data_IF_914589328263
#
_entry.id   IF_914589328263
#
_cell.length_a   1.000
_cell.length_b   1.000
_cell.length_c   1.000
_cell.angle_alpha   90.00
_cell.angle_beta   90.00
_cell.angle_gamma   90.00
#
_symmetry.space_group_name_H-M   'P 1'
#
loop_
_entity.id
_entity.type
_entity.pdbx_description
1 polymer ?
#
# COMPACT_ATOMS: atom_id res chain seq x y z
N UNK A 1 32.83 34.49 -16.28
CA UNK A 1 32.25 34.29 -15.30
C UNK A 1 30.51 34.44 -16.23
N UNK A 2 29.87 33.83 -16.29
CA UNK A 2 28.61 33.47 -16.90
C UNK A 2 27.26 33.08 -16.45
N UNK A 3 26.10 33.98 -16.75
CA UNK A 3 24.92 34.29 -15.73
C UNK A 3 24.45 32.52 -15.66
N UNK A 4 23.91 32.85 -13.91
CA UNK A 4 23.30 31.44 -13.65
C UNK A 4 21.74 31.32 -14.29
N UNK A 5 21.58 30.76 -14.72
CA UNK A 5 19.84 31.14 -14.61
C UNK A 5 19.30 30.49 -13.38
N UNK A 6 18.51 31.40 -13.02
CA UNK A 6 17.79 31.10 -11.59
C UNK A 6 16.25 31.15 -12.47
N UNK A 7 16.36 29.54 -12.72
CA UNK A 7 14.93 29.29 -12.74
C UNK A 7 13.60 29.38 -11.37
N UNK A 8 13.47 30.53 -10.88
CA UNK A 8 12.27 31.01 -10.55
C UNK A 8 10.60 29.85 -11.27
N UNK A 9 10.28 29.20 -10.99
CA UNK A 9 9.00 28.63 -10.72
C UNK A 9 8.20 29.00 -10.17
N UNK A 10 7.48 30.91 -10.84
CA UNK A 10 6.24 31.12 -9.90
C UNK A 10 4.71 30.15 -9.48
N UNK A 11 4.97 29.26 -8.54
CA UNK A 11 3.36 28.88 -8.54
C UNK A 11 2.62 29.83 -7.95
N UNK A 12 1.95 30.10 -9.44
CA UNK A 12 0.66 31.13 -8.41
C UNK A 12 -0.86 30.34 -8.19
N UNK A 13 -1.34 30.63 -6.92
CA UNK A 13 -2.69 29.94 -6.35
C UNK A 13 -3.60 30.62 -7.46
N UNK A 14 -4.52 30.44 -8.25
CA UNK A 14 -5.75 31.04 -8.58
C UNK A 14 -6.66 30.60 -7.73
N UNK A 15 -7.56 31.27 -7.38
CA UNK A 15 -9.04 30.40 -6.94
C UNK A 15 -9.76 31.31 -7.78
N UNK A 16 -10.69 29.99 -7.91
CA UNK A 16 -11.86 30.24 -8.93
C UNK A 16 -13.78 30.34 -8.08
N UNK A 17 -13.84 31.30 -7.86
CA UNK A 17 -15.10 31.48 -7.28
C UNK A 17 -16.16 31.26 -7.96
N UNK A 18 -16.76 29.45 -7.92
CA UNK A 18 -18.02 29.53 -8.34
C UNK A 18 -19.69 30.09 -7.72
N UNK A 19 -20.40 30.60 -8.73
CA UNK A 19 -21.20 31.07 -8.11
C UNK A 19 -22.02 29.58 -8.32
N UNK A 20 -23.41 29.88 -7.16
CA UNK A 20 -24.15 28.38 -7.61
C UNK A 20 -25.09 28.49 -8.07
N UNK A 21 -25.90 27.11 -9.10
CA UNK A 21 -26.46 27.18 -10.11
C UNK A 21 -27.83 26.35 -9.29
N UNK A 22 -29.04 26.85 -9.26
CA UNK A 22 -30.39 26.00 -8.82
C UNK A 22 -30.81 24.70 -9.48
N UNK A 23 -30.75 23.92 -8.69
CA UNK A 23 -31.27 22.54 -8.89
C UNK A 23 -32.81 22.29 -8.64
N UNK A 24 -33.76 22.22 -9.97
CA UNK A 24 -34.78 21.34 -9.72
C UNK A 24 -35.00 19.78 -9.26
N UNK A 25 -35.57 19.47 -8.81
CA UNK A 25 -35.79 18.27 -8.32
C UNK A 25 -37.18 17.60 -8.76
N UNK A 26 -37.21 16.45 -9.52
CA UNK A 26 -38.05 15.60 -9.77
C UNK A 26 -38.53 14.65 -8.88
N UNK A 27 -39.87 14.59 -8.39
CA UNK A 27 -40.41 13.60 -7.55
C UNK A 27 -39.90 12.36 -7.36
N UNK A 28 -40.44 11.30 -6.43
CA UNK A 28 -39.84 9.88 -6.47
C UNK A 28 -41.07 9.19 -7.48
N UNK A 29 -40.94 7.64 -7.49
CA UNK A 29 -41.92 7.00 -7.96
C UNK A 29 -42.44 6.02 -6.58
N UNK A 30 -43.56 5.58 -6.80
CA UNK A 30 -44.45 4.66 -5.70
C UNK A 30 -43.73 3.44 -5.10
N UNK A 31 -44.08 3.22 -4.41
CA UNK A 31 -43.96 1.92 -3.51
C UNK A 31 -44.50 0.43 -3.92
N UNK A 32 -44.20 -0.68 -3.50
CA UNK A 32 -44.33 -1.58 -4.55
C UNK A 32 -45.42 -2.53 -3.31
N UNK A 33 -46.57 -3.38 -3.82
CA UNK A 33 -47.26 -3.81 -2.95
C UNK A 33 -46.66 -5.52 -2.88
N UNK A 34 -46.95 -5.78 -1.77
CA UNK A 34 -46.88 -7.18 -0.65
C UNK A 34 -47.93 -8.15 -1.51
N UNK A 35 -47.46 -9.32 -2.18
CA UNK A 35 -48.26 -10.65 -2.26
C UNK A 35 -47.80 -11.84 -1.32
N UNK A 36 -48.44 -12.57 -0.66
CA UNK A 36 -48.29 -13.95 0.16
C UNK A 36 -47.85 -15.03 -0.30
N UNK A 37 -47.45 -15.70 1.21
CA UNK A 37 -46.59 -17.09 0.77
C UNK A 37 -47.17 -18.14 0.57
N UNK A 38 -47.18 -19.27 -0.09
CA UNK A 38 -47.69 -20.37 -0.48
C UNK A 38 -46.50 -21.61 0.85
N UNK A 39 -47.57 -22.39 1.25
CA UNK A 39 -46.99 -23.31 2.32
C UNK A 39 -46.25 -24.34 1.61
N UNK A 40 -45.87 -25.41 2.76
CA UNK A 40 -44.39 -26.03 2.03
C UNK A 40 -44.80 -27.61 1.97
N UNK A 41 -44.13 -28.06 0.80
CA UNK A 41 -44.79 -29.52 0.96
C UNK A 41 -43.50 -30.53 1.52
N UNK A 42 -43.41 -32.08 1.85
CA UNK A 42 -42.65 -32.98 2.77
C UNK A 42 -42.00 -33.35 2.24
N UNK A 43 -40.29 -33.15 2.86
CA UNK A 43 -38.73 -34.06 2.98
C UNK A 43 -38.91 -35.70 2.53
N UNK A 44 -38.18 -36.43 1.51
CA UNK A 44 -37.66 -37.51 0.99
C UNK A 44 -36.73 -38.21 2.09
N UNK A 45 -36.76 -39.30 2.20
CA UNK A 45 -35.71 -39.93 3.08
C UNK A 45 -34.61 -40.62 2.85
N UNK A 46 -33.89 -41.16 3.59
CA UNK A 46 -32.34 -41.21 2.89
C UNK A 46 -31.90 -42.84 2.42
N UNK A 47 -31.20 -42.44 1.33
CA UNK A 47 -30.38 -43.88 0.74
C UNK A 47 -29.40 -44.17 1.00
N UNK A 48 -28.09 -45.44 0.96
CA UNK A 48 -27.33 -45.87 1.47
C UNK A 48 -25.49 -45.05 1.36
N UNK A 49 -24.75 -45.14 2.25
CA UNK A 49 -23.44 -44.95 1.89
C UNK A 49 -22.65 -45.81 1.14
N UNK A 50 -22.09 -45.57 0.28
CA UNK A 50 -20.93 -46.28 -0.45
C UNK A 50 -19.40 -45.97 0.10
N UNK A 51 -18.89 -46.74 0.69
CA UNK A 51 -17.37 -46.67 1.33
C UNK A 51 -16.76 -46.76 -0.11
N UNK A 52 -15.82 -45.44 0.04
CA UNK A 52 -14.39 -45.17 -0.74
C UNK A 52 -12.68 -45.99 -0.32
N UNK A 53 -12.54 -46.59 -1.00
CA UNK A 53 -11.38 -47.25 -0.58
C UNK A 53 -10.01 -45.99 -0.12
N UNK A 54 -8.72 -46.85 0.69
CA UNK A 54 -7.90 -45.99 1.39
C UNK A 54 -6.79 -45.12 0.49
N UNK A 55 -6.53 -44.09 0.31
CA UNK A 55 -5.78 -43.35 -0.25
C UNK A 55 -3.85 -43.99 -0.54
N UNK A 56 -3.71 -44.44 -1.57
CA UNK A 56 -1.59 -44.79 -1.63
C UNK A 56 -0.53 -43.85 -0.45
N UNK A 57 0.45 -44.80 0.12
CA UNK A 57 1.09 -44.02 1.27
C UNK A 57 1.65 -42.67 0.62
N UNK A 58 2.06 -41.82 1.31
CA UNK A 58 2.59 -40.47 1.01
C UNK A 58 4.01 -40.36 0.62
N UNK A 59 4.95 -39.81 -0.42
CA UNK A 59 6.45 -39.87 -0.70
C UNK A 59 6.98 -39.32 0.22
N UNK A 60 7.98 -40.00 1.20
CA UNK A 60 8.80 -39.27 2.19
C UNK A 60 9.33 -37.61 1.49
N UNK A 61 8.67 -36.99 3.25
CA UNK A 61 8.84 -35.22 3.30
C UNK A 61 10.05 -35.00 2.95
N UNK A 62 10.79 -33.86 2.29
CA UNK A 62 11.75 -33.36 1.77
C UNK A 62 11.89 -32.53 3.26
N UNK A 63 12.92 -31.78 3.63
CA UNK A 63 13.17 -31.61 5.30
C UNK A 63 12.04 -30.08 5.00
N UNK A 64 11.78 -30.31 6.24
CA UNK A 64 10.72 -29.07 6.72
C UNK A 64 11.32 -27.88 6.50
N UNK A 65 10.56 -26.82 5.60
CA UNK A 65 11.40 -25.99 5.73
C UNK A 65 10.55 -24.87 6.70
N UNK A 66 11.42 -24.10 7.78
CA UNK A 66 11.14 -23.20 8.81
C UNK A 66 10.51 -22.42 8.42
N UNK A 67 8.75 -22.61 9.39
CA UNK A 67 7.65 -21.74 9.16
C UNK A 67 8.50 -20.12 9.83
N UNK A 68 8.13 -18.76 8.56
CA UNK A 68 8.71 -17.63 8.75
C UNK A 68 7.57 -17.07 9.84
N UNK A 69 8.67 -16.38 10.84
CA UNK A 69 8.23 -15.36 11.81
C UNK A 69 9.09 -14.24 11.57
N UNK A 70 7.85 -13.65 12.37
CA UNK A 70 8.39 -12.21 12.19
C UNK A 70 8.52 -11.32 13.40
N UNK A 71 9.35 -10.66 13.50
CA UNK A 71 9.62 -9.75 14.79
C UNK A 71 9.11 -8.36 14.59
N UNK A 72 9.01 -7.10 15.52
CA UNK A 72 8.56 -5.86 15.10
C UNK A 72 9.61 -5.33 16.18
N UNK A 73 10.18 -4.38 15.54
CA UNK A 73 11.03 -3.42 16.49
C UNK A 73 10.09 -2.06 15.92
N UNK A 74 9.71 -1.15 16.85
CA UNK A 74 8.99 0.21 16.89
C UNK A 74 7.16 -0.68 16.53
N UNK A 75 6.74 0.08 17.18
CA UNK A 75 5.06 -0.37 16.92
C UNK A 75 4.44 0.67 16.84
N UNK A 76 5.00 2.05 16.04
CA UNK A 76 4.43 3.14 15.39
C UNK A 76 3.37 2.71 14.55
N UNK A 77 3.06 3.60 13.30
CA UNK A 77 2.58 3.45 12.19
C UNK A 77 3.02 2.27 11.55
N UNK A 78 4.16 2.39 10.93
CA UNK A 78 4.46 1.13 10.00
C UNK A 78 4.31 -0.75 10.96
N UNK A 79 5.05 -0.21 12.11
CA UNK A 79 4.72 -1.52 12.77
C UNK A 79 3.40 -2.23 13.16
N UNK A 80 2.88 -1.44 13.43
CA UNK A 80 1.14 -1.79 13.75
C UNK A 80 0.53 -2.26 12.09
N UNK A 81 0.78 -1.71 11.22
CA UNK A 81 0.25 -1.76 9.81
C UNK A 81 0.75 -3.41 9.41
N UNK A 82 2.55 -3.01 10.14
CA UNK A 82 2.92 -4.63 9.49
C UNK A 82 1.98 -5.83 10.10
N UNK A 83 2.14 -5.49 11.57
CA UNK A 83 0.95 -6.42 12.01
C UNK A 83 -0.29 -6.78 11.70
N UNK A 84 -1.18 -5.64 11.38
CA UNK A 84 -2.32 -6.13 10.98
C UNK A 84 -2.24 -6.60 8.96
N UNK A 85 -1.27 -6.58 8.53
CA UNK A 85 -1.01 -7.01 7.00
C UNK A 85 -0.17 -8.71 7.50
N UNK A 86 0.71 -9.14 8.48
CA UNK A 86 0.58 -10.14 8.83
C UNK A 86 -0.56 -11.13 8.87
N UNK A 87 -0.78 -10.76 9.65
CA UNK A 87 -2.32 -11.68 10.53
C UNK A 87 -3.01 -11.86 9.40
N UNK A 88 -3.59 -10.59 8.40
CA UNK A 88 -4.28 -10.73 7.24
C UNK A 88 -3.84 -12.07 6.21
N UNK A 89 -2.37 -12.14 6.44
CA UNK A 89 -1.54 -12.99 5.24
C UNK A 89 -1.32 -14.36 6.19
N UNK A 90 -1.72 -15.11 7.51
CA UNK A 90 -1.18 -15.71 8.16
C UNK A 90 0.18 -15.61 8.40
N UNK A 91 0.84 -15.12 8.51
CA UNK A 91 2.33 -14.81 8.78
C UNK A 91 2.66 -14.51 10.07
N UNK A 92 3.36 -16.05 10.93
CA UNK A 92 3.42 -15.31 12.17
C UNK A 92 4.21 -14.59 12.87
N UNK A 93 3.66 -13.46 13.43
CA UNK A 93 4.63 -12.51 14.59
C UNK A 93 4.73 -13.07 16.31
N UNK A 94 6.08 -13.17 16.23
CA UNK A 94 6.47 -13.54 17.72
C UNK A 94 6.67 -12.61 18.57
N UNK A 95 6.80 -11.34 18.04
CA UNK A 95 7.50 -10.47 19.38
C UNK A 95 7.35 -9.28 18.66
N UNK A 96 7.00 -7.89 19.22
CA UNK A 96 7.07 -6.27 19.08
C UNK A 96 8.08 -5.95 20.26
N UNK A 97 8.56 -5.06 19.72
CA UNK A 97 9.50 -4.35 20.54
C UNK A 97 9.05 -2.83 21.09
N UNK A 98 8.47 -2.19 21.80
CA UNK A 98 8.41 -0.67 21.86
C UNK A 98 8.81 -0.24 23.52
N UNK A 99 9.73 0.37 23.42
CA UNK A 99 10.44 1.27 24.89
C UNK A 99 9.41 2.16 25.50
N UNK A 100 8.60 2.45 24.19
CA UNK A 100 7.44 3.63 24.95
C UNK A 100 6.10 3.14 24.57
N UNK A 101 5.80 1.98 25.19
CA UNK A 101 4.24 1.62 24.53
C UNK A 101 4.36 0.35 25.69
N UNK A 102 3.52 0.05 26.87
CA UNK A 102 2.94 -1.52 27.41
C UNK A 102 1.93 -1.69 26.73
N UNK A 103 1.68 -2.96 27.23
CA UNK A 103 1.06 -3.97 26.14
C UNK A 103 -0.61 -3.55 26.42
N UNK A 104 -1.14 -2.50 27.52
CA UNK A 104 -2.29 -1.66 27.47
C UNK A 104 -2.25 -0.75 26.41
N UNK A 105 -1.28 -0.21 26.15
CA UNK A 105 -1.38 0.86 25.60
C UNK A 105 -1.42 0.39 24.08
N UNK A 106 -0.59 -0.50 23.92
CA UNK A 106 -0.19 -1.59 22.67
C UNK A 106 -1.91 -1.99 22.40
N UNK A 107 -2.86 -2.16 23.22
CA UNK A 107 -3.93 -3.15 22.82
C UNK A 107 -4.81 -1.57 22.08
N UNK A 108 -5.01 -0.55 22.94
CA UNK A 108 -5.38 0.74 22.51
C UNK A 108 -5.48 1.13 21.08
N UNK A 109 -4.11 1.48 21.00
CA UNK A 109 -3.37 1.90 19.74
C UNK A 109 -3.84 0.57 18.60
N UNK A 110 -3.35 -0.40 18.60
CA UNK A 110 -3.88 -1.27 18.03
C UNK A 110 -5.66 -1.84 17.52
N UNK A 111 -6.11 -1.64 18.47
CA UNK A 111 -7.81 -1.47 18.08
C UNK A 111 -8.12 -0.13 17.53
N UNK A 112 -7.47 0.89 17.92
CA UNK A 112 -8.59 2.08 17.34
C UNK A 112 -7.65 2.71 16.35
N UNK A 113 -7.09 2.93 15.09
CA UNK A 113 -6.52 3.63 14.19
C UNK A 113 -7.86 4.95 13.31
N UNK A 114 -6.80 5.52 13.91
CA UNK A 114 -7.76 7.32 13.01
C UNK A 114 -7.95 7.40 11.59
N UNK A 115 -7.33 6.61 10.60
CA UNK A 115 -6.62 6.14 9.10
C UNK A 115 -7.09 4.99 9.01
N UNK A 116 -7.17 3.79 9.50
CA UNK A 116 -7.60 2.41 8.89
C UNK A 116 -8.80 1.70 9.16
N UNK A 117 -9.27 2.90 10.80
CA UNK A 117 -10.16 2.43 11.39
C UNK A 117 -10.15 1.44 12.22
N UNK A 118 -11.18 0.63 12.98
CA UNK A 118 -11.22 -0.04 14.30
C UNK A 118 -10.92 -1.36 13.74
N UNK A 119 -9.43 -2.22 14.29
CA UNK A 119 -9.49 -3.66 13.99
C UNK A 119 -10.72 -4.24 14.38
N UNK A 120 -10.72 -5.25 13.38
CA UNK A 120 -12.31 -6.27 13.25
C UNK A 120 -11.97 -7.96 14.28
N UNK A 121 -10.62 -8.01 14.38
CA UNK A 121 -10.40 -9.55 15.09
C UNK A 121 -10.43 -8.59 16.78
N UNK A 122 -9.94 -9.79 17.28
CA UNK A 122 -9.56 -9.83 18.78
C UNK A 122 -8.24 -9.15 19.11
N UNK A 123 -7.94 -8.00 19.64
CA UNK A 123 -7.11 -7.89 20.44
C UNK A 123 -7.06 -7.41 22.27
N UNK A 124 -6.20 -8.02 22.95
CA UNK A 124 -5.94 -8.15 24.37
C UNK A 124 -4.83 -8.31 24.97
N UNK A 125 -4.45 -8.18 25.89
CA UNK A 125 -3.14 -8.20 26.35
C UNK A 125 -3.41 -9.44 27.52
N UNK A 126 -2.26 -10.41 27.76
CA UNK A 126 -2.30 -11.61 28.68
C UNK A 126 -1.02 -11.75 29.43
N UNK A 127 -1.03 -12.02 30.64
CA UNK A 127 0.23 -12.28 31.08
C UNK A 127 1.62 -10.98 30.28
N UNK A 128 1.86 -10.20 30.30
CA UNK A 128 2.42 -9.05 29.90
C UNK A 128 2.78 -9.86 28.59
N UNK A 129 2.16 -10.07 27.49
CA UNK A 129 1.91 -10.25 26.08
C UNK A 129 0.77 -9.56 25.39
N UNK A 130 0.98 -9.35 24.23
CA UNK A 130 -0.09 -8.86 23.23
C UNK A 130 -0.76 -10.30 22.70
N UNK A 131 -2.35 -10.30 22.63
CA UNK A 131 -2.80 -11.35 22.65
C UNK A 131 -3.53 -10.82 20.82
N UNK A 132 -3.66 -11.57 19.81
CA UNK A 132 -4.13 -11.22 18.41
C UNK A 132 -4.89 -12.12 17.67
N UNK A 133 -6.28 -12.48 17.78
CA UNK A 133 -6.81 -13.27 17.23
C UNK A 133 -6.24 -14.95 17.86
N UNK A 134 -6.19 -15.38 18.81
CA UNK A 134 -5.51 -16.24 19.65
C UNK A 134 -4.37 -16.25 19.83
N UNK A 135 -3.33 -15.15 18.85
CA UNK A 135 -1.93 -15.45 18.76
C UNK A 135 -1.29 -14.77 19.81
N UNK A 136 -0.18 -15.42 20.29
CA UNK A 136 0.12 -14.42 21.69
C UNK A 136 1.73 -14.27 21.11
N UNK A 137 1.99 -12.79 21.26
CA UNK A 137 3.18 -12.16 21.00
C UNK A 137 3.92 -11.77 22.21
N UNK A 138 5.12 -11.91 22.28
CA UNK A 138 6.04 -11.18 23.01
C UNK A 138 5.99 -10.03 23.18
N UNK A 139 6.05 -9.16 24.32
CA UNK A 139 6.65 -7.48 23.99
C UNK A 139 7.83 -7.44 25.32
N UNK A 140 8.55 -6.89 24.21
CA UNK A 140 9.30 -6.00 24.79
C UNK A 140 9.53 -4.74 24.74
N UNK A 141 10.56 -3.77 25.84
CA UNK A 141 10.71 -2.66 25.65
C UNK A 141 12.29 -2.17 25.98
N UNK A 142 13.01 -2.62 24.94
CA UNK A 142 14.37 -2.49 25.37
C UNK A 142 14.46 -1.36 24.44
N UNK A 143 15.77 -0.08 24.93
CA UNK A 143 15.93 0.52 23.82
C UNK A 143 16.86 0.33 22.68
N UNK A 144 17.77 -0.36 23.05
CA UNK A 144 18.87 -0.96 21.95
C UNK A 144 18.62 -2.30 21.10
N UNK A 145 18.40 -2.01 19.81
CA UNK A 145 18.57 -3.22 18.95
C UNK A 145 18.60 -4.93 19.50
N UNK A 146 19.92 -4.89 20.47
CA UNK A 146 21.31 -5.97 20.70
C UNK A 146 20.59 -6.28 22.03
N UNK A 147 19.49 -5.44 22.78
CA UNK A 147 19.23 -5.90 23.86
C UNK A 147 17.80 -6.52 24.00
N UNK A 148 17.23 -6.53 22.65
CA UNK A 148 16.01 -7.42 22.50
C UNK A 148 16.00 -8.98 22.19
N UNK A 149 15.77 -9.76 22.89
CA UNK A 149 16.24 -10.77 23.10
C UNK A 149 15.47 -12.32 22.08
N UNK A 150 15.60 -11.71 21.03
CA UNK A 150 14.97 -12.50 19.62
C UNK A 150 15.42 -14.07 19.76
N UNK A 151 16.66 -14.06 20.38
CA UNK A 151 16.86 -15.89 19.93
C UNK A 151 15.51 -16.07 21.51
N UNK A 152 15.31 -15.73 22.36
CA UNK A 152 14.10 -16.58 23.23
C UNK A 152 13.00 -16.68 22.38
N UNK A 153 12.41 -15.97 21.46
CA UNK A 153 11.57 -16.00 20.66
C UNK A 153 11.65 -16.93 19.00
N UNK A 154 12.35 -17.74 19.37
CA UNK A 154 12.91 -18.44 18.05
C UNK A 154 13.45 -17.93 16.99
N UNK A 155 14.37 -17.06 16.80
CA UNK A 155 14.71 -16.50 16.04
C UNK A 155 14.31 -15.50 14.69
N UNK A 156 13.34 -14.83 14.87
CA UNK A 156 12.60 -14.14 14.00
C UNK A 156 13.04 -13.29 12.88
N UNK A 157 12.42 -12.98 12.00
CA UNK A 157 13.19 -12.13 10.58
C UNK A 157 12.51 -10.88 11.24
N UNK A 158 13.07 -9.84 11.26
CA UNK A 158 13.08 -8.71 11.77
C UNK A 158 12.51 -7.44 11.00
N UNK A 159 11.15 -7.20 11.41
CA UNK A 159 11.28 -5.77 10.86
C UNK A 159 11.19 -4.49 11.16
N UNK A 160 12.84 -3.48 10.81
CA UNK A 160 12.99 -2.73 11.69
C UNK A 160 12.10 -1.01 11.40
N UNK A 161 11.05 -0.76 12.39
CA UNK A 161 10.76 0.51 12.02
C UNK A 161 10.24 1.56 12.85
N UNK A 162 11.62 1.66 13.97
CA UNK A 162 12.02 2.95 14.69
C UNK A 162 11.87 4.14 13.99
N UNK A 163 12.49 4.44 12.56
CA UNK A 163 13.01 4.90 12.07
C UNK A 163 14.31 5.91 12.87
N UNK A 164 14.68 5.04 13.43
CA UNK A 164 15.94 5.68 14.28
C UNK A 164 17.24 4.80 13.72
N UNK A 165 17.34 3.01 13.52
CA UNK A 165 18.16 2.32 13.47
C UNK A 165 18.31 2.38 11.61
N UNK A 166 18.78 2.86 11.03
CA UNK A 166 18.98 3.09 9.61
C UNK A 166 20.10 2.67 8.86
N UNK A 167 21.08 2.44 9.41
CA UNK A 167 22.52 2.19 8.72
C UNK A 167 22.78 0.30 9.35
N UNK A 168 23.58 -0.10 8.10
CA UNK A 168 24.09 -1.53 8.13
C UNK A 168 24.22 -2.29 10.17
N UNK A 169 25.68 -0.90 11.06
CA UNK A 169 25.75 -0.66 11.51
C UNK A 169 25.08 -1.10 12.94
N UNK A 170 24.06 0.31 12.98
CA UNK A 170 22.73 -0.50 13.78
C UNK A 170 21.79 -1.41 14.03
N UNK A 171 21.12 -1.49 12.65
CA UNK A 171 20.56 -2.59 12.60
C UNK A 171 21.13 -4.22 12.82
N UNK A 172 22.29 -4.46 12.49
CA UNK A 172 22.94 -5.62 12.85
C UNK A 172 23.06 -6.00 14.31
N UNK A 173 22.92 -4.72 15.27
CA UNK A 173 21.96 -5.37 16.51
C UNK A 173 21.19 -6.06 17.13
N UNK A 174 20.63 -6.06 15.76
CA UNK A 174 19.44 -7.01 15.90
C UNK A 174 19.88 -8.28 15.41
N UNK A 175 20.67 -8.57 14.51
CA UNK A 175 21.48 -9.81 14.32
C UNK A 175 22.05 -10.56 15.31
N UNK A 176 23.03 -9.81 16.10
CA UNK A 176 23.63 -10.58 17.42
C UNK A 176 22.64 -10.93 18.20
N UNK A 177 21.75 -9.90 18.69
CA UNK A 177 20.50 -10.68 19.63
C UNK A 177 19.66 -11.61 19.36
N UNK A 178 19.89 -11.99 17.82
CA UNK A 178 19.48 -13.86 17.23
C UNK A 178 18.96 -13.24 16.02
N UNK A 179 18.48 -11.98 15.92
CA UNK A 179 17.45 -12.10 14.32
C UNK A 179 18.06 -13.00 13.33
N UNK A 180 17.29 -13.54 12.61
CA UNK A 180 17.92 -14.17 11.33
C UNK A 180 18.18 -13.25 10.12
N UNK A 181 17.04 -12.06 10.34
CA UNK A 181 17.32 -11.25 8.87
C UNK A 181 17.01 -9.79 9.40
N UNK A 182 17.51 -8.36 8.93
CA UNK A 182 16.37 -7.28 9.40
C UNK A 182 16.37 -6.74 8.14
N UNK A 183 14.88 -6.74 8.30
CA UNK A 183 14.30 -5.48 6.81
C UNK A 183 13.84 -4.28 7.54
N UNK A 184 14.57 -3.01 7.44
CA UNK A 184 14.49 -1.62 7.85
C UNK A 184 13.36 -0.80 6.58
N UNK A 185 12.17 -0.87 7.52
CA UNK A 185 11.43 -0.10 6.56
C UNK A 185 11.50 1.30 6.29
N UNK A 186 13.06 2.00 6.03
CA UNK A 186 13.44 2.88 5.73
C UNK A 186 14.08 3.08 4.55
N UNK A 187 14.47 4.21 3.82
CA UNK A 187 15.44 4.51 3.16
C UNK A 187 16.82 4.07 4.06
N UNK A 188 18.22 2.94 4.12
CA UNK A 188 19.01 3.31 4.44
C UNK A 188 19.92 3.70 3.73
N UNK A 189 20.98 4.57 4.98
CA UNK A 189 22.25 5.42 3.80
C UNK A 189 23.10 3.69 3.15
N UNK A 190 23.61 2.84 3.58
CA UNK A 190 24.67 1.72 3.02
C UNK A 190 24.22 0.43 3.18
N UNK A 191 23.06 0.17 3.62
CA UNK A 191 22.30 -1.20 3.24
C UNK A 191 21.76 -1.59 1.71
N UNK A 192 21.44 -2.56 1.32
CA UNK A 192 21.45 -2.81 0.01
C UNK A 192 19.72 -2.78 -0.13
N UNK A 193 19.03 -1.71 -0.78
CA UNK A 193 17.86 -1.25 -1.03
C UNK A 193 17.12 -2.26 -2.25
N UNK A 194 15.64 -2.40 -1.49
CA UNK A 194 15.05 -3.64 -2.47
C UNK A 194 13.26 -3.03 -2.84
N UNK A 195 12.95 -2.87 -3.87
CA UNK A 195 11.64 -2.40 -4.05
C UNK A 195 11.15 -3.98 -5.02
N UNK A 196 9.89 -4.73 -4.63
CA UNK A 196 8.96 -5.60 -5.04
C UNK A 196 8.81 -5.41 -6.36
N UNK A 197 8.71 -6.26 -7.47
CA UNK A 197 8.55 -6.13 -8.76
C UNK A 197 9.57 -5.13 -9.75
N UNK A 198 10.65 -4.79 -9.03
CA UNK A 198 11.72 -3.93 -9.56
C UNK A 198 13.07 -5.34 -9.37
N UNK A 199 13.56 -4.95 -8.41
CA UNK A 199 15.34 -5.72 -8.47
C UNK A 199 15.24 -6.27 -7.36
N UNK A 200 14.18 -7.27 -6.87
CA UNK A 200 14.11 -7.97 -5.52
C UNK A 200 14.99 -9.61 -5.73
N UNK A 201 15.03 -9.43 -6.85
CA UNK A 201 15.85 -10.98 -8.20
C UNK A 201 17.05 -10.68 -7.64
N UNK A 202 17.75 -8.98 -7.28
CA UNK A 202 19.05 -9.41 -7.04
C UNK A 202 19.50 -9.74 -5.11
N UNK A 203 18.48 -10.05 -4.69
CA UNK A 203 18.64 -10.29 -3.26
C UNK A 203 19.33 -11.25 -3.15
N UNK A 204 20.30 -11.67 -2.53
CA UNK A 204 21.60 -12.62 -2.27
C UNK A 204 21.36 -12.95 -0.89
N UNK A 205 20.71 -13.65 -0.26
CA UNK A 205 20.53 -14.62 1.40
C UNK A 205 22.20 -15.00 1.50
N UNK A 206 22.69 -15.17 1.11
CA UNK A 206 23.99 -15.92 1.40
C UNK A 206 24.43 -14.80 2.62
N UNK A 207 24.78 -13.52 1.62
CA UNK A 207 25.52 -12.10 2.03
C UNK A 207 24.92 -11.16 2.71
N UNK A 208 23.62 -11.03 2.23
CA UNK A 208 22.51 -9.68 2.87
C UNK A 208 21.68 -9.93 4.20
N UNK A 209 22.28 -9.92 5.34
CA UNK A 209 21.53 -10.32 6.35
C UNK A 209 20.73 -9.18 6.80
N UNK A 210 20.93 -8.11 6.44
CA UNK A 210 20.23 -6.41 6.91
C UNK A 210 20.31 -6.00 5.40
N UNK A 211 18.47 -5.24 4.97
CA UNK A 211 18.52 -4.90 3.83
C UNK A 211 17.19 -3.53 4.27
N UNK A 212 17.28 -2.67 3.29
CA UNK A 212 16.44 -1.66 3.33
C UNK A 212 14.90 -2.15 2.24
N UNK A 213 13.80 -1.90 3.02
CA UNK A 213 12.57 -2.08 1.96
C UNK A 213 12.22 -0.44 1.20
N UNK A 214 13.50 0.31 1.32
CA UNK A 214 13.66 2.13 0.20
C UNK A 214 12.45 2.32 1.03
N UNK A 215 11.81 3.69 0.36
CA UNK A 215 10.85 4.42 0.81
C UNK A 215 9.50 4.14 0.47
N UNK A 216 8.34 4.88 0.69
CA UNK A 216 6.72 4.64 0.03
C UNK A 216 7.24 4.92 -0.71
N UNK A 217 7.56 6.74 -0.83
CA UNK A 217 7.82 7.35 -2.66
C UNK A 217 8.15 6.17 -3.43
N UNK A 218 9.75 6.09 -3.28
CA UNK A 218 10.59 5.00 -3.77
C UNK A 218 10.05 3.70 -4.35
N UNK A 219 8.87 3.00 -3.68
CA UNK A 219 7.74 1.93 -4.11
C UNK A 219 6.89 2.46 -5.42
N UNK A 220 6.34 3.46 -4.93
CA UNK A 220 5.74 4.07 -6.02
C UNK A 220 6.42 4.43 -7.53
N UNK A 221 7.26 5.34 -7.23
CA UNK A 221 8.17 5.63 -8.53
C UNK A 221 8.50 4.54 -9.28
N UNK A 222 9.26 3.79 -8.50
CA UNK A 222 10.10 2.54 -9.29
C UNK A 222 9.20 1.48 -10.36
N UNK A 223 8.38 0.80 -10.06
CA UNK A 223 7.91 0.42 -10.83
C UNK A 223 7.37 1.38 -12.05
N UNK A 224 6.81 2.00 -12.17
CA UNK A 224 6.16 2.88 -13.05
C UNK A 224 6.96 3.35 -13.90
N UNK A 225 8.54 3.68 -13.27
CA UNK A 225 9.69 4.39 -14.12
C UNK A 225 10.33 2.81 -14.79
N UNK A 226 10.30 1.85 -14.17
CA UNK A 226 10.58 0.93 -15.17
C UNK A 226 9.57 0.38 -16.14
N UNK A 227 8.69 0.43 -16.08
CA UNK A 227 7.95 0.16 -16.96
C UNK A 227 7.46 1.37 -18.47
N UNK A 228 8.24 2.83 -17.81
CA UNK A 228 8.13 3.58 -18.59
C UNK A 228 9.42 3.45 -19.19
N UNK A 229 10.49 3.12 -18.29
CA UNK A 229 11.91 3.13 -19.11
C UNK A 229 12.54 2.25 -19.82
N UNK A 230 11.47 1.01 -19.41
CA UNK A 230 11.66 -0.36 -20.52
C UNK A 230 10.98 -0.32 -21.81
N UNK A 231 9.97 0.33 -22.00
CA UNK A 231 9.17 0.93 -23.34
C UNK A 231 9.91 2.16 -23.85
N UNK A 232 10.33 2.73 -23.28
CA UNK A 232 9.86 4.20 -24.10
C UNK A 232 11.53 4.62 -23.53
N UNK A 233 11.89 4.61 -23.18
CA UNK A 233 13.38 5.13 -22.39
C UNK A 233 13.52 6.61 -21.86
N UNK A 234 13.19 6.81 -20.83
CA UNK A 234 13.54 7.38 -19.54
C UNK A 234 14.98 8.38 -19.92
N UNK A 235 14.97 9.39 -20.29
CA UNK A 235 16.11 10.24 -20.37
C UNK A 235 16.66 11.26 -19.72
N UNK A 236 15.85 12.01 -19.11
CA UNK A 236 15.74 13.01 -17.80
C UNK A 236 14.35 12.54 -17.24
N UNK A 237 14.17 12.75 -15.88
CA UNK A 237 12.67 13.30 -15.42
C UNK A 237 12.99 14.00 -13.75
N UNK A 238 12.19 14.64 -13.54
CA UNK A 238 11.58 15.41 -12.09
C UNK A 238 10.47 15.46 -11.47
N UNK A 239 10.49 14.53 -10.32
CA UNK A 239 9.49 13.80 -9.61
C UNK A 239 9.24 14.77 -8.34
N UNK A 240 7.94 15.06 -8.39
CA UNK A 240 7.01 15.81 -7.36
C UNK A 240 6.23 14.85 -6.29
N UNK A 241 6.72 14.56 -5.25
CA UNK A 241 5.35 14.15 -4.20
C UNK A 241 4.42 14.97 -3.56
N UNK A 242 3.67 15.26 -3.73
CA UNK A 242 2.76 15.75 -2.96
C UNK A 242 2.29 14.46 -1.57
N UNK A 243 2.85 14.73 -0.40
CA UNK A 243 3.09 13.34 0.11
C UNK A 243 1.88 14.01 1.56
N UNK A 244 1.28 13.02 2.43
CA UNK A 244 0.38 13.20 3.74
C UNK A 244 2.11 14.08 4.63
N UNK A 245 1.16 14.29 5.88
CA UNK A 245 2.26 14.93 6.61
C UNK A 245 2.43 13.45 7.43
N UNK A 246 3.43 13.26 8.39
CA UNK A 246 3.73 12.42 8.97
C UNK A 246 4.27 12.72 10.43
N UNK A 247 4.91 11.37 11.17
CA UNK A 247 5.22 11.43 12.48
C UNK A 247 5.79 12.36 13.00
N UNK A 248 7.02 13.01 11.79
CA UNK A 248 7.87 13.85 12.61
C UNK A 248 7.40 15.57 11.79
N UNK A 249 6.33 15.31 11.52
CA UNK A 249 5.60 16.80 11.63
C UNK A 249 4.93 17.11 12.75
N UNK A 250 5.14 18.31 13.06
CA UNK A 250 4.58 19.04 14.32
C UNK A 250 3.26 19.46 14.09
N UNK A 251 2.31 19.27 15.44
CA UNK A 251 0.77 20.08 15.05
C UNK A 251 0.86 21.35 15.52
N UNK A 252 1.61 22.43 15.69
CA UNK A 252 1.98 23.42 15.96
C UNK A 252 3.27 23.61 15.53
N UNK A 253 3.95 25.40 15.05
CA UNK A 253 5.34 25.46 15.27
C UNK A 253 5.99 25.24 16.22
N UNK A 254 6.81 24.55 15.91
CA UNK A 254 7.88 23.95 16.76
C UNK A 254 9.16 23.42 16.21
N UNK A 255 10.24 23.34 17.36
CA UNK A 255 11.63 22.40 16.86
C UNK A 255 11.82 21.41 16.55
N UNK A 256 12.18 21.25 14.78
CA UNK A 256 12.45 20.23 14.37
C UNK A 256 13.96 19.92 13.94
N UNK A 257 13.98 18.50 14.14
CA UNK A 257 16.12 17.75 13.92
C UNK A 257 16.09 18.23 12.79
N UNK A 258 15.31 17.87 11.75
CA UNK A 258 15.46 17.51 10.56
C UNK A 258 15.38 18.57 9.41
N UNK A 259 15.15 19.12 9.10
CA UNK A 259 14.60 20.75 8.46
C UNK A 259 14.23 21.67 9.46
N UNK A 260 14.42 23.12 9.21
CA UNK A 260 13.47 24.31 9.33
C UNK A 260 12.21 24.33 9.39
N UNK A 261 11.93 23.72 8.25
CA UNK A 261 10.40 23.34 7.47
C UNK A 261 9.63 22.46 7.93
N UNK A 262 10.31 21.29 8.27
CA UNK A 262 9.44 20.27 9.47
C UNK A 262 9.02 20.58 10.31
N UNK A 263 9.51 21.84 11.01
CA UNK A 263 9.04 22.08 12.57
C UNK A 263 7.30 22.98 11.99
N UNK A 264 6.94 23.79 10.95
CA UNK A 264 5.66 24.06 11.39
C UNK A 264 4.90 23.53 11.24
N UNK A 265 3.59 24.21 11.51
CA UNK A 265 2.52 23.01 11.66
C UNK A 265 1.67 22.10 10.80
N UNK A 266 1.40 21.34 10.65
CA UNK A 266 1.79 19.72 9.78
C UNK A 266 0.21 20.57 8.99
N UNK A 267 -1.14 20.62 9.60
CA UNK A 267 -2.60 20.80 9.42
C UNK A 267 -2.72 22.05 8.73
N UNK A 268 -2.13 22.98 8.84
CA UNK A 268 -2.13 24.38 8.37
C UNK A 268 -0.97 24.54 7.13
N UNK A 269 -0.27 24.10 6.85
CA UNK A 269 0.99 24.25 5.57
C UNK A 269 1.08 23.20 4.85
N UNK A 270 0.74 24.09 3.41
CA UNK A 270 2.13 23.13 2.50
C UNK A 270 3.41 22.96 2.67
N UNK A 271 4.10 22.50 2.87
CA UNK A 271 5.42 22.01 3.29
C UNK A 271 6.90 21.61 2.39
N UNK A 272 7.11 22.43 2.00
CA UNK A 272 8.33 21.49 0.91
C UNK A 272 9.21 20.91 1.80
N UNK A 273 9.56 19.89 1.25
CA UNK A 273 10.96 18.64 1.89
C UNK A 273 11.38 18.56 0.62
N UNK A 274 12.61 18.29 0.73
CA UNK A 274 13.56 17.36 0.34
C UNK A 274 13.55 15.89 0.04
N UNK A 275 13.40 14.93 -0.32
CA UNK A 275 13.45 14.13 -0.86
C UNK A 275 14.45 12.89 -1.43
N UNK A 276 14.78 12.12 -0.82
CA UNK A 276 16.34 11.26 -2.00
C UNK A 276 15.08 9.95 -2.37
N UNK A 277 14.16 10.03 -2.44
CA UNK A 277 13.37 8.98 -3.47
C UNK A 277 13.86 8.75 -4.87
N UNK A 278 13.44 9.90 -5.62
CA UNK A 278 13.49 9.76 -7.16
C UNK A 278 15.37 9.38 -7.26
N UNK A 279 16.05 10.14 -6.12
CA UNK A 279 17.92 8.98 -6.76
C UNK A 279 17.79 7.95 -6.39
N UNK A 280 16.80 7.48 -5.47
CA UNK A 280 16.63 5.84 -4.61
C UNK A 280 16.71 5.12 -5.97
N UNK A 281 15.45 5.57 -6.76
CA UNK A 281 15.64 4.39 -8.12
C UNK A 281 16.61 4.43 -8.83
N UNK A 282 17.25 5.13 -9.02
CA UNK A 282 18.91 5.08 -9.48
C UNK A 282 19.75 3.84 -8.80
N UNK A 283 19.51 3.69 -7.75
CA UNK A 283 19.93 2.45 -6.56
C UNK A 283 19.23 1.07 -7.33
N UNK A 284 18.07 1.20 -7.28
CA UNK A 284 17.34 -0.30 -7.66
C UNK A 284 16.82 -0.66 -8.96
N UNK A 285 16.89 0.61 -10.15
CA UNK A 285 17.28 0.45 -11.24
C UNK A 285 18.15 1.22 -12.24
N UNK A 286 19.30 0.60 -12.11
CA UNK A 286 20.96 1.15 -12.28
C UNK A 286 20.68 2.25 -13.65
N UNK A 287 20.33 1.83 -15.20
CA UNK A 287 20.26 2.61 -15.78
C UNK A 287 19.41 3.79 -15.94
N UNK A 288 18.75 4.25 -14.52
CA UNK A 288 18.12 5.67 -14.49
C UNK A 288 18.86 6.29 -13.52
N UNK A 289 20.26 5.72 -13.07
CA UNK A 289 21.36 6.30 -12.21
C UNK A 289 21.58 7.53 -12.50
N UNK A 290 21.08 8.80 -11.90
CA UNK A 290 21.40 10.42 -12.54
C UNK A 290 20.32 11.14 -13.82
N UNK A 291 19.47 10.03 -13.53
CA UNK A 291 18.24 10.80 -14.85
C UNK A 291 17.28 11.14 -14.03
N UNK A 292 16.81 10.64 -12.63
CA UNK A 292 15.48 11.24 -12.09
C UNK A 292 16.35 11.57 -10.44
N UNK A 293 15.67 13.14 -10.49
CA UNK A 293 15.57 13.60 -9.08
C UNK A 293 14.33 14.41 -8.70
N UNK A 294 14.11 14.95 -7.36
CA UNK A 294 12.70 15.41 -7.44
C UNK A 294 13.02 15.74 -5.57
N UNK A 295 11.66 16.37 -5.30
CA UNK A 295 10.94 17.20 -4.04
C UNK A 295 10.24 16.77 -3.51
N UNK A 296 9.47 16.84 -2.65
CA UNK A 296 7.96 16.33 -1.87
C UNK A 296 7.38 18.17 -1.48
N UNK A 297 6.12 17.90 -1.61
CA UNK A 297 5.30 19.22 -0.55
C UNK A 297 4.45 18.24 0.67
N UNK A 298 4.82 18.53 1.91
CA UNK A 298 3.80 17.93 2.82
C UNK A 298 2.36 18.48 2.75
N UNK A 299 1.69 18.30 2.87
CA UNK A 299 0.15 18.31 2.85
C UNK A 299 -0.47 18.05 4.16
N UNK A 300 -1.73 18.99 4.38
CA UNK A 300 -2.82 18.32 5.46
C UNK A 300 -3.71 17.44 4.89
N UNK A 301 -3.28 16.33 4.56
CA UNK A 301 -4.06 14.99 4.84
C UNK A 301 -3.10 14.07 5.87
N UNK A 302 -3.96 13.01 6.27
CA UNK A 302 -3.72 12.11 6.93
C UNK A 302 -2.89 10.73 6.73
N UNK A 303 -3.22 10.51 5.35
CA UNK A 303 -2.51 9.56 4.64
C UNK A 303 -2.94 9.69 3.32
N UNK A 304 -2.33 8.81 2.35
CA UNK A 304 -2.53 8.73 0.94
C UNK A 304 -1.36 9.84 0.56
N UNK A 305 -0.36 9.32 -0.51
CA UNK A 305 0.15 10.58 -0.92
C UNK A 305 -0.08 10.29 -2.71
N UNK A 306 0.55 11.32 -3.49
CA UNK A 306 1.04 10.89 -4.71
C UNK A 306 2.05 11.72 -4.96
N UNK A 307 2.65 10.57 -6.55
CA UNK A 307 4.08 11.06 -7.44
C UNK A 307 3.15 11.90 -8.61
N UNK A 308 4.15 12.85 -8.81
CA UNK A 308 4.11 13.62 -9.71
C UNK A 308 5.47 13.42 -11.14
N UNK A 309 5.04 12.89 -11.89
CA UNK A 309 6.40 12.28 -12.35
C UNK A 309 6.42 13.61 -13.47
N UNK A 310 7.07 14.16 -14.14
CA UNK A 310 7.49 14.80 -15.04
C UNK A 310 8.75 14.37 -16.25
N UNK A 311 8.67 13.60 -17.24
CA UNK A 311 10.10 12.89 -17.50
C UNK A 311 9.79 13.37 -19.22
N UNK A 312 11.06 13.33 -19.97
CA UNK A 312 11.41 13.03 -21.04
C UNK A 312 11.91 12.39 -21.64
N UNK A 313 11.09 11.37 -22.58
CA UNK A 313 11.40 9.99 -23.07
C UNK A 313 12.43 10.25 -24.56
N UNK A 314 13.08 9.09 -24.56
CA UNK A 314 13.83 8.73 -25.54
C UNK A 314 13.34 8.58 -27.24
N UNK A 315 11.81 8.45 -27.66
CA UNK A 315 11.15 8.65 -28.50
C UNK A 315 10.23 9.13 -28.28
N UNK A 316 9.45 9.33 -29.49
CA UNK A 316 7.99 10.00 -29.12
C UNK A 316 7.18 9.15 -29.13
N UNK A 317 6.12 9.57 -28.21
CA UNK A 317 5.41 8.37 -27.56
C UNK A 317 4.01 9.17 -27.64
N UNK A 318 2.75 8.26 -27.79
CA UNK A 318 1.56 8.79 -27.66
C UNK A 318 1.04 8.46 -26.52
N UNK A 319 0.41 9.24 -25.83
CA UNK A 319 -0.13 8.82 -24.29
C UNK A 319 -0.92 7.69 -24.23
N UNK A 320 -1.60 7.32 -25.33
CA UNK A 320 -2.67 5.69 -25.67
C UNK A 320 -1.56 5.19 -25.06
N UNK A 321 -0.28 5.11 -25.77
CA UNK A 321 0.68 3.54 -25.95
C UNK A 321 0.92 3.88 -24.39
N UNK A 322 1.70 4.75 -23.68
CA UNK A 322 1.62 4.93 -22.39
C UNK A 322 0.93 4.30 -21.17
N UNK A 323 -0.81 4.72 -21.37
CA UNK A 323 -1.73 3.59 -20.32
C UNK A 323 -1.66 2.54 -20.85
N UNK A 324 -1.80 1.88 -22.23
CA UNK A 324 -1.72 0.54 -22.19
C UNK A 324 -0.34 -0.05 -22.02
N UNK A 325 0.83 0.63 -22.02
CA UNK A 325 1.88 -0.24 -21.73
C UNK A 325 1.77 -0.46 -19.49
N UNK A 326 1.38 0.40 -19.20
CA UNK A 326 1.22 0.49 -17.70
C UNK A 326 -0.19 -0.23 -17.37
N UNK A 327 -1.50 -0.47 -17.99
CA UNK A 327 -2.36 -1.24 -18.08
C UNK A 327 -1.85 -2.99 -17.96
N UNK A 328 -1.18 -2.91 -18.92
CA UNK A 328 -0.42 -4.17 -19.22
C UNK A 328 0.47 -4.79 -18.33
N UNK A 329 1.52 -3.82 -18.10
CA UNK A 329 2.27 -4.24 -16.81
C UNK A 329 1.40 -4.65 -15.27
N UNK A 330 0.38 -3.98 -14.82
CA UNK A 330 -0.16 -3.82 -13.91
C UNK A 330 -1.01 -5.19 -13.91
N UNK A 331 -1.47 -5.48 -15.14
CA UNK A 331 -1.92 -6.90 -15.46
C UNK A 331 -1.52 -8.20 -15.21
N UNK A 332 0.10 -7.75 -15.31
CA UNK A 332 1.00 -8.87 -15.90
C UNK A 332 2.01 -8.84 -14.64
N UNK A 333 3.47 -8.48 -15.32
CA UNK A 333 4.58 -8.96 -14.13
C UNK A 333 4.58 -7.92 -12.54
N UNK A 334 3.57 -6.93 -12.92
CA UNK A 334 3.24 -6.11 -11.61
C UNK A 334 2.25 -6.09 -11.39
N UNK A 335 1.46 -7.27 -11.00
CA UNK A 335 -0.22 -6.98 -10.99
C UNK A 335 -0.11 -7.32 -9.34
N UNK A 336 -0.73 -6.65 -8.52
CA UNK A 336 -0.23 -6.60 -6.94
C UNK A 336 0.72 -5.59 -6.62
N UNK A 337 1.11 -4.86 -7.72
CA UNK A 337 2.41 -3.83 -7.14
C UNK A 337 1.91 -2.70 -8.05
N UNK A 338 1.64 -2.66 -8.96
CA UNK A 338 1.09 -1.64 -9.67
C UNK A 338 0.30 -1.83 -10.56
N UNK A 339 -0.97 -1.06 -10.10
CA UNK A 339 -2.70 -0.99 -10.51
C UNK A 339 -2.61 0.60 -11.63
N UNK A 340 -3.65 0.25 -12.31
CA UNK A 340 -4.29 1.01 -13.33
C UNK A 340 -5.93 1.30 -13.26
N UNK A 341 -6.23 2.27 -13.42
CA UNK A 341 -7.67 2.86 -13.22
C UNK A 341 -7.70 4.11 -14.17
N UNK A 342 -9.39 4.22 -14.83
CA UNK A 342 -9.78 5.10 -15.78
C UNK A 342 -10.43 5.92 -15.27
N UNK A 343 -11.97 5.17 -13.77
CA UNK A 343 -12.26 5.78 -13.05
C UNK A 343 -11.78 7.76 -12.83
N UNK A 344 -12.89 8.51 -12.22
CA UNK A 344 -12.56 9.78 -11.58
C UNK A 344 -12.51 9.77 -10.05
N UNK A 345 -11.15 9.12 -9.53
CA UNK A 345 -11.03 9.33 -8.21
C UNK A 345 -10.66 10.34 -7.48
N UNK A 346 -10.77 10.25 -5.71
CA UNK A 346 -10.29 11.09 -5.27
C UNK A 346 -9.39 11.02 -4.45
N UNK A 347 -8.76 11.71 -3.39
CA UNK A 347 -7.46 11.77 -2.84
C UNK A 347 -8.38 11.25 -1.60
N UNK A 348 -9.09 10.37 -0.94
CA UNK A 348 -9.43 10.05 0.34
C UNK A 348 -8.71 9.11 1.59
N UNK A 349 -7.84 9.60 2.63
CA UNK A 349 -7.33 8.73 3.52
C UNK A 349 -8.37 8.16 4.09
N UNK A 350 -8.68 7.03 3.63
CA UNK A 350 -9.82 6.45 4.77
C UNK A 350 -10.84 5.21 4.58
N UNK A 351 -10.08 4.75 2.71
CA UNK A 351 -11.55 3.94 2.00
C UNK A 351 -11.07 2.60 2.16
N UNK A 352 -11.60 1.98 3.45
CA UNK A 352 -12.03 0.41 3.09
C UNK A 352 -13.62 0.92 2.85
N UNK A 353 -14.21 0.54 1.64
CA UNK A 353 -15.67 0.29 1.26
C UNK A 353 -16.91 1.58 1.94
N UNK A 354 -16.76 2.77 0.89
CA UNK A 354 -18.24 3.07 0.07
C UNK A 354 -17.65 4.75 -0.47
N UNK A 355 -18.04 4.80 -2.03
CA UNK A 355 -17.86 5.54 -2.39
C UNK A 355 -19.36 6.90 -1.99
N UNK A 356 -19.49 8.29 -2.29
CA UNK A 356 -19.86 8.91 -1.48
C UNK A 356 -21.19 9.27 -1.86
N UNK A 357 -22.10 8.79 -1.65
CA UNK A 357 -23.43 8.90 -1.52
C UNK A 357 -24.78 8.79 -0.19
N UNK A 358 -24.44 9.46 0.62
CA UNK A 358 -25.61 9.08 1.81
C UNK A 358 -25.09 10.01 3.45
N UNK A 359 -26.00 11.06 3.05
CA UNK A 359 -26.45 11.42 4.12
C UNK A 359 -27.76 10.98 4.96
N UNK A 360 -27.08 10.79 6.48
CA UNK A 360 -28.20 10.40 7.28
C UNK A 360 -28.62 8.96 7.68
N UNK A 361 -28.71 9.23 8.86
CA UNK A 361 -29.90 8.54 9.78
C UNK A 361 -29.93 7.06 10.07
N UNK A 362 -29.49 6.89 11.60
CA UNK A 362 -29.97 5.87 12.09
C UNK A 362 -29.18 4.77 12.40
N UNK A 363 -29.09 4.46 13.70
CA UNK A 363 -29.09 2.75 14.35
C UNK A 363 -30.53 2.09 14.37
N UNK A 364 -30.10 1.21 13.30
CA UNK A 364 -30.43 -0.46 14.45
C UNK A 364 -29.82 -1.52 14.10
N UNK A 365 -29.38 -2.49 15.09
CA UNK A 365 -28.22 -3.79 15.17
C UNK A 365 -29.58 -4.53 14.82
N UNK A 366 -29.16 -5.44 13.59
CA UNK A 366 -29.45 -6.81 13.57
C UNK A 366 -28.75 -7.58 12.72
N UNK A 367 -28.64 -8.83 13.51
CA UNK A 367 -28.05 -10.17 12.75
C UNK A 367 -28.66 -10.87 11.53
N UNK A 368 -27.71 -11.77 11.25
CA UNK A 368 -27.71 -12.85 10.16
C UNK A 368 -27.55 -13.16 8.65
N UNK A 369 -27.09 -13.88 8.21
CA UNK A 369 -26.04 -14.23 7.74
C UNK A 369 -26.39 -14.12 5.65
N UNK A 370 -25.21 -13.90 4.98
CA UNK A 370 -24.86 -13.72 3.54
C UNK A 370 -23.43 -14.20 3.30
N UNK A 371 -23.84 -15.70 2.64
CA UNK A 371 -23.07 -16.10 2.09
C UNK A 371 -22.96 -15.94 1.02
N UNK A 372 -21.82 -15.95 0.07
CA UNK A 372 -21.29 -15.95 -1.15
C UNK A 372 -21.18 -14.41 -1.62
N UNK A 373 -19.74 -14.19 -1.77
CA UNK A 373 -19.33 -12.91 -2.31
C UNK A 373 -17.63 -13.32 -2.52
N UNK A 374 -17.33 -13.72 -3.19
CA UNK A 374 -15.99 -14.23 -3.88
C UNK A 374 -15.70 -12.92 -4.86
N UNK A 375 -15.10 -11.85 -4.57
CA UNK A 375 -14.53 -11.01 -5.11
C UNK A 375 -14.09 -9.56 -4.55
N UNK A 376 -13.13 -9.28 -3.63
CA UNK A 376 -13.52 -7.91 -3.50
C UNK A 376 -11.89 -7.87 -3.63
N UNK A 377 -10.74 -7.49 -4.13
CA UNK A 377 -9.19 -6.30 -4.40
C UNK A 377 -9.20 -5.32 -4.69
N UNK A 378 -9.44 -4.09 -3.94
CA UNK A 378 -8.82 -2.83 -4.51
C UNK A 378 -7.48 -3.00 -3.89
N UNK A 379 -6.49 -2.88 -4.21
CA UNK A 379 -5.05 -2.57 -4.06
C UNK A 379 -4.72 -1.37 -4.49
N UNK A 380 -3.88 -0.40 -4.26
CA UNK A 380 -3.57 0.89 -4.28
C UNK A 380 -2.63 0.78 -5.51
N UNK A 381 -2.78 2.21 -6.66
CA UNK A 381 -1.68 2.21 -7.26
C UNK A 381 -2.31 3.30 -8.52
N UNK A 382 -2.84 4.42 -8.42
CA UNK A 382 -3.52 4.82 -9.81
C UNK A 382 -2.86 5.91 -10.47
N UNK A 383 -3.01 6.16 -11.66
CA UNK A 383 -2.57 7.23 -12.36
C UNK A 383 -3.38 8.10 -13.12
N UNK A 384 -2.57 9.56 -12.52
CA UNK A 384 -3.79 10.55 -12.94
C UNK A 384 -3.30 11.15 -14.23
N UNK A 385 -4.24 11.97 -15.23
CA UNK A 385 -3.58 12.37 -16.46
C UNK A 385 -2.53 12.95 -16.68
N UNK A 386 -1.77 12.47 -17.84
CA UNK A 386 -1.00 13.35 -18.29
C UNK A 386 -1.42 14.39 -19.13
N UNK A 387 -1.25 15.97 -19.18
CA UNK A 387 -1.53 16.89 -19.82
C UNK A 387 -0.16 16.99 -21.07
N UNK A 388 0.35 16.39 -22.07
CA UNK A 388 1.50 16.91 -22.74
C UNK A 388 1.40 18.50 -23.08
N UNK A 389 2.01 19.33 -22.56
CA UNK A 389 2.34 20.25 -23.08
C UNK A 389 3.06 20.18 -24.20
N UNK A 390 2.96 20.68 -25.04
CA UNK A 390 3.60 21.16 -26.43
C UNK A 390 5.43 20.96 -26.85
N UNK A 391 5.57 21.10 -25.74
CA UNK A 391 7.09 20.71 -25.46
C UNK A 391 7.93 19.14 -25.68
N UNK A 392 7.22 18.12 -25.69
CA UNK A 392 7.54 16.60 -25.49
C UNK A 392 7.57 16.01 -24.55
N UNK A 393 7.14 16.77 -22.79
CA UNK A 393 7.28 16.30 -21.67
C UNK A 393 6.17 15.51 -20.92
N UNK A 394 6.44 14.53 -20.41
CA UNK A 394 5.22 13.51 -20.29
C UNK A 394 5.38 14.05 -19.03
N UNK A 395 3.77 13.77 -18.25
CA UNK A 395 3.59 14.18 -16.51
C UNK A 395 2.52 12.53 -16.16
N UNK A 396 3.21 12.13 -14.90
CA UNK A 396 2.12 11.06 -14.43
C UNK A 396 2.37 11.08 -13.32
N UNK A 397 0.91 11.38 -12.96
CA UNK A 397 0.50 11.45 -11.39
C UNK A 397 0.41 9.56 -10.88
N UNK A 398 0.83 9.26 -9.77
CA UNK A 398 0.67 8.17 -9.32
C UNK A 398 0.19 8.22 -7.77
N UNK A 399 -1.21 7.73 -7.52
CA UNK A 399 -1.55 7.41 -6.26
C UNK A 399 -1.12 6.27 -5.04
N UNK A 400 -0.87 6.28 -4.30
CA UNK A 400 0.17 5.86 -3.20
C UNK A 400 -0.58 5.71 -1.60
N UNK A 401 -1.27 4.46 -0.95
CA UNK A 401 -1.54 4.78 -0.29
C UNK A 401 -0.33 3.86 0.74
N UNK A 402 -0.37 3.40 2.23
CA UNK A 402 0.69 2.58 2.70
C UNK A 402 -0.10 1.18 3.22
N UNK A 403 -0.42 0.45 2.06
CA UNK A 403 -1.00 -0.67 1.90
C UNK A 403 0.73 -1.61 1.96
N UNK A 404 1.17 -2.04 2.93
CA UNK A 404 2.39 -2.74 2.98
C UNK A 404 2.19 -4.04 2.23
N UNK A 405 2.91 -4.02 0.89
CA UNK A 405 2.95 -5.53 0.22
C UNK A 405 4.29 -6.23 0.75
N UNK A 406 3.95 -7.14 1.61
CA UNK A 406 4.85 -8.71 1.58
C UNK A 406 4.38 -10.05 0.64
N UNK A 407 4.80 -10.08 -0.25
CA UNK A 407 4.22 -11.05 -0.72
C UNK A 407 4.78 -12.24 -0.27
N UNK A 408 4.21 -13.81 -0.19
CA UNK A 408 4.45 -14.90 0.60
C UNK A 408 3.92 -15.84 -0.87
N UNK A 409 5.27 -16.51 -0.98
CA UNK A 409 4.74 -17.19 -2.49
C UNK A 409 3.89 -18.09 -2.11
N UNK A 410 2.85 -18.51 -2.61
CA UNK A 410 1.42 -19.63 -2.97
C UNK A 410 2.12 -20.46 -3.81
N UNK A 411 2.57 -21.52 -3.12
CA UNK A 411 2.58 -23.05 -4.22
C UNK A 411 1.37 -23.47 -4.12
N UNK A 412 0.48 -23.16 -5.03
CA UNK A 412 -0.64 -24.65 -4.73
C UNK A 412 -1.05 -24.07 -6.85
N UNK A 413 -1.16 -25.25 -7.36
CA UNK A 413 -1.63 -25.37 -8.80
C UNK A 413 -2.97 -26.12 -8.71
N UNK A 414 -3.57 -25.86 -9.31
CA UNK A 414 -5.41 -25.96 -9.87
C UNK A 414 -5.53 -25.83 -11.30
N UNK A 415 -6.38 -26.25 -11.92
CA UNK A 415 -6.01 -25.99 -13.36
C UNK A 415 -7.78 -25.58 -13.39
N UNK A 416 -7.05 -25.05 -14.69
CA UNK A 416 -8.30 -24.10 -15.22
C UNK A 416 -9.14 -25.02 -16.08
N UNK A 417 -10.99 -24.42 -15.74
CA UNK A 417 -11.77 -25.37 -16.33
C UNK A 417 -12.83 -24.04 -17.44
N UNK A 418 -13.32 -23.62 -18.16
CA UNK A 418 -13.29 -23.00 -19.48
C UNK A 418 -14.65 -23.00 -19.18
N UNK A 419 -15.30 -21.95 -18.85
CA UNK A 419 -16.45 -21.23 -19.17
C UNK A 419 -16.59 -20.80 -20.70
N UNK A 420 -18.00 -20.87 -20.90
CA UNK A 420 -18.39 -21.20 -22.47
C UNK A 420 -19.06 -19.72 -22.39
N UNK A 421 -18.61 -19.11 -23.87
CA UNK A 421 -19.14 -17.60 -23.83
C UNK A 421 -20.97 -17.94 -24.08
N UNK A 422 -21.98 -16.73 -23.67
CA UNK A 422 -22.99 -17.13 -24.40
C UNK A 422 -23.47 -15.29 -24.28
N UNK A 423 -23.92 -15.17 -25.33
CA UNK A 423 -24.33 -13.60 -26.17
C UNK A 423 -25.85 -13.44 -26.10
N UNK A 424 -26.05 -12.26 -25.27
CA UNK A 424 -26.92 -11.83 -25.40
C UNK A 424 -27.25 -10.32 -25.55
N UNK A 425 -27.70 -9.70 -26.73
CA UNK A 425 -28.69 -8.75 -27.83
C UNK A 425 -27.66 -7.83 -27.44
N UNK A 426 -27.20 -7.17 -28.76
CA UNK A 426 -26.93 -5.57 -28.98
C UNK A 426 -27.87 -5.03 -29.09
N UNK A 427 -28.04 -3.92 -29.16
CA UNK A 427 -28.58 -2.15 -29.19
C UNK A 427 -27.71 -1.36 -30.12
N UNK A 428 -27.75 -1.24 -30.93
CA UNK A 428 -27.44 0.01 -31.62
C UNK A 428 -28.10 1.22 -31.68
N UNK A 429 -27.22 2.42 -31.77
CA UNK A 429 -27.47 4.13 -31.66
C UNK A 429 -26.94 4.55 -33.29
N UNK A 430 -27.88 4.89 -34.19
CA UNK A 430 -27.65 5.63 -34.95
C UNK A 430 -27.22 7.33 -34.84
N UNK A 431 -26.67 7.47 -35.66
CA UNK A 431 -26.15 9.46 -35.79
C UNK A 431 -27.17 9.61 -36.34
N UNK A 432 -27.72 11.15 -35.62
CA UNK A 432 -28.65 12.57 -36.48
C UNK A 432 -28.87 13.14 -35.74
N UNK A 433 -29.23 14.43 -35.61
CA UNK A 433 -28.58 15.37 -35.82
C UNK A 433 -28.87 17.03 -35.14
N UNK A 434 -28.80 18.02 -35.17
CA UNK A 434 -27.51 18.84 -35.28
C UNK A 434 -27.41 19.95 -34.29
N UNK A 435 -26.37 20.85 -34.05
CA UNK A 435 -26.53 21.65 -33.36
C UNK A 435 -27.68 23.30 -33.68
N UNK A 436 -28.16 23.12 -32.45
CA UNK A 436 -28.27 25.01 -32.25
C UNK A 436 -27.53 25.63 -31.01
#
# INVERSE_FOLDING_TARGET
MSKRDIVLTNVTVVQLLRQPCPVTRAPPPPEPKVEAEPEPEPEPKPEPVKEEPPPPPQPKKAPVGRKLTVGINGFGRIGRLVLRACIQKGVKVVAVNDPFIDPEYMVYMFKYDSTHGRYKGSVEHRNGKLVVDNQEISVFQCKQPRDIPWKSVGNPFVVESTGVYLSLEEASGHIEAGALRVVISAPSPDAPMFVMGVNEKSYDPASMKVVSNASCTTNCLAPLAKVIHERFGIVEGLMTTVHSYTATQKTVDGPSKKAWRDGRGAHQNIIPASTGAAKAVGKVIPDLKGKLTGMAFRVPTPDVSVVDLTCRLAQPTPYEAIKEAIKAAAKGPLAGILAYTEDEVGLRGGDHGKSPLGRKGDFPVAEEPLTSYQDRGCRAGEVWRAALPASGSLHLLLLWSEQLFFPVAKQSGLSCSKPRFQLLSSVRYSPSDPLT
#
